data_IF_304565293061
#
_entry.id   IF_304565293061
#
_cell.length_a   1.000
_cell.length_b   1.000
_cell.length_c   1.000
_cell.angle_alpha   90.00
_cell.angle_beta   90.00
_cell.angle_gamma   90.00
#
_symmetry.space_group_name_H-M   'P 1'
#
loop_
_entity.id
_entity.type
_entity.pdbx_description
1 polymer ?
#
# COMPACT_ATOMS: atom_id res chain seq x y z
N UNK A 1 13.86 -1.91 24.03
CA UNK A 1 13.25 -0.58 24.00
C UNK A 1 13.30 -0.39 22.26
N UNK A 2 11.70 -0.48 21.82
CA UNK A 2 11.45 0.22 20.49
C UNK A 2 11.45 1.44 20.05
N UNK A 3 12.03 2.01 19.17
CA UNK A 3 12.50 3.71 18.90
C UNK A 3 11.24 4.02 18.52
N UNK A 4 11.15 5.70 18.48
CA UNK A 4 9.67 6.43 18.29
C UNK A 4 9.11 6.05 16.64
N UNK A 5 10.33 5.98 15.84
CA UNK A 5 10.26 4.87 14.47
C UNK A 5 9.22 3.82 14.15
N UNK A 6 9.78 2.87 15.24
CA UNK A 6 9.16 1.71 15.45
C UNK A 6 7.52 1.72 16.10
N UNK A 7 7.28 2.45 17.12
CA UNK A 7 6.31 3.11 17.37
C UNK A 7 5.40 3.31 16.64
N UNK A 8 5.65 4.72 15.47
CA UNK A 8 5.08 5.23 15.31
C UNK A 8 4.18 4.15 13.55
N UNK A 9 5.05 3.03 13.08
CA UNK A 9 4.89 2.09 12.53
C UNK A 9 4.20 1.29 13.14
N UNK A 10 4.35 1.01 14.05
CA UNK A 10 2.93 -0.43 14.60
C UNK A 10 1.96 0.20 14.49
N UNK A 11 2.15 1.43 15.26
CA UNK A 11 0.46 2.69 15.03
C UNK A 11 -0.50 2.55 13.59
N UNK A 12 0.74 2.96 12.81
CA UNK A 12 0.31 3.10 11.98
C UNK A 12 -0.10 2.09 10.58
N UNK A 13 0.69 0.54 10.86
CA UNK A 13 0.23 -0.91 10.82
C UNK A 13 -0.93 -0.99 11.18
N UNK A 14 -1.30 -0.67 12.55
CA UNK A 14 -2.91 -1.21 12.48
C UNK A 14 -3.94 -0.47 12.57
N UNK A 15 -3.88 0.95 12.69
CA UNK A 15 -4.49 1.93 11.80
C UNK A 15 -4.34 1.48 10.62
N UNK A 16 -4.13 1.22 9.75
CA UNK A 16 -4.33 1.00 8.22
C UNK A 16 -5.21 -0.40 8.23
N UNK A 17 -4.96 -1.24 8.88
CA UNK A 17 -5.23 -3.05 8.96
C UNK A 17 -6.90 -2.54 9.74
N UNK A 18 -7.01 -2.07 10.48
CA UNK A 18 -8.33 -1.90 11.13
C UNK A 18 -9.27 -0.81 10.31
N UNK A 19 -8.94 0.26 9.88
CA UNK A 19 -9.42 1.18 8.51
C UNK A 19 -9.94 0.41 7.40
N UNK A 20 -8.51 -0.72 6.85
CA UNK A 20 -9.60 -1.23 5.52
C UNK A 20 -10.62 -2.42 6.21
N UNK A 21 -10.45 -2.95 7.37
CA UNK A 21 -11.46 -3.95 7.44
C UNK A 21 -12.81 -3.15 7.53
N UNK A 22 -13.33 -1.79 8.68
CA UNK A 22 -14.01 -0.87 8.39
C UNK A 22 -14.70 -0.44 6.74
N UNK A 23 -13.66 -0.18 6.35
CA UNK A 23 -13.88 0.55 4.82
C UNK A 23 -14.42 -0.76 4.10
N UNK A 24 -14.06 -2.26 4.23
CA UNK A 24 -14.43 -3.19 3.27
C UNK A 24 -15.73 -3.31 4.03
N UNK A 25 -15.98 -3.50 5.13
CA UNK A 25 -17.66 -3.54 5.84
C UNK A 25 -18.37 -2.64 5.31
N UNK A 26 -18.24 -1.91 4.98
CA UNK A 26 -18.75 -0.43 4.58
C UNK A 26 -19.40 -0.10 3.21
N UNK A 27 -17.66 -0.71 2.13
CA UNK A 27 -18.60 -0.67 1.02
C UNK A 27 -19.01 -1.87 0.66
N UNK A 28 -18.63 -2.28 1.70
CA UNK A 28 -19.65 -4.07 0.74
C UNK A 28 -21.44 -3.94 1.27
N UNK A 29 -21.81 -3.04 2.70
CA UNK A 29 -23.38 -2.58 2.17
C UNK A 29 -23.28 -1.37 1.35
N UNK A 30 -22.28 -0.48 1.06
CA UNK A 30 -23.29 0.15 -0.32
C UNK A 30 -22.91 -0.55 -1.27
N UNK A 31 -22.42 -1.07 -1.73
CA UNK A 31 -22.80 -2.31 -3.14
C UNK A 31 -23.33 -2.91 -2.63
N UNK A 32 -24.23 -2.76 -1.65
CA UNK A 32 -25.91 -4.17 -1.93
C UNK A 32 -24.97 -5.17 -1.81
N UNK A 33 -24.04 -5.58 -1.57
CA UNK A 33 -23.49 -7.11 -1.15
C UNK A 33 -24.28 -8.27 -0.49
N UNK A 34 -24.81 -9.09 -1.14
CA UNK A 34 -25.91 -10.19 -0.79
C UNK A 34 -25.05 -11.73 -0.24
N UNK A 35 -24.32 -11.16 -0.29
CA UNK A 35 -23.16 -12.41 0.65
C UNK A 35 -22.88 -11.83 1.95
N UNK A 36 -22.25 -13.12 3.09
CA UNK A 36 -22.31 -12.34 4.85
C UNK A 36 -20.88 -12.43 4.18
N UNK A 37 -20.42 -11.38 5.26
CA UNK A 37 -18.89 -10.97 5.86
C UNK A 37 -18.11 -11.96 5.41
N UNK A 38 -17.06 -12.46 5.02
CA UNK A 38 -15.69 -13.11 4.92
C UNK A 38 -15.33 -12.23 5.95
N UNK A 39 -14.91 -12.21 7.33
CA UNK A 39 -14.43 -11.62 8.13
C UNK A 39 -13.56 -11.54 8.24
N UNK A 40 -12.72 -13.15 7.75
CA UNK A 40 -11.44 -13.33 8.20
C UNK A 40 -10.65 -12.98 6.90
N UNK A 41 -11.33 -13.49 5.60
CA UNK A 41 -10.96 -12.75 4.38
C UNK A 41 -10.38 -11.25 4.37
N UNK A 42 -11.57 -10.44 4.92
CA UNK A 42 -11.66 -9.21 5.16
C UNK A 42 -10.50 -8.81 6.67
N UNK A 43 -9.99 -9.51 7.35
CA UNK A 43 -9.06 -9.37 8.70
C UNK A 43 -7.53 -9.43 7.48
N UNK A 44 -7.55 -10.22 6.49
CA UNK A 44 -6.07 -11.07 6.04
C UNK A 44 -5.86 -10.13 5.22
N UNK A 45 -6.73 -9.03 3.70
CA UNK A 45 -6.49 -8.23 3.26
C UNK A 45 -6.32 -6.70 4.48
N UNK A 46 -6.80 -6.40 5.48
CA UNK A 46 -6.55 -5.76 6.56
C UNK A 46 -5.12 -6.06 6.41
N UNK A 47 -4.60 -6.78 7.24
CA UNK A 47 -2.98 -7.14 7.21
C UNK A 47 -2.39 -6.52 6.28
N UNK A 48 -2.72 -6.86 4.99
CA UNK A 48 -2.00 -6.88 3.51
C UNK A 48 -2.28 -5.25 3.78
N UNK A 49 -3.15 -4.67 3.33
CA UNK A 49 -3.35 -3.03 3.65
C UNK A 49 -2.55 -2.30 4.77
N UNK A 50 -2.04 -3.37 5.83
CA UNK A 50 -1.29 -2.20 6.81
C UNK A 50 -0.07 -2.49 6.52
N UNK A 51 0.70 -3.76 5.61
CA UNK A 51 1.93 -4.11 5.43
C UNK A 51 2.41 -2.63 4.03
N UNK A 52 1.18 -2.71 3.40
CA UNK A 52 1.67 -1.50 2.31
C UNK A 52 1.72 -0.67 2.91
N UNK A 53 0.78 0.20 3.82
CA UNK A 53 1.10 1.44 4.57
C UNK A 53 2.30 2.09 5.12
N UNK A 54 3.20 0.83 5.58
CA UNK A 54 4.42 0.81 6.52
C UNK A 54 5.88 0.39 5.77
N UNK A 55 5.14 -0.24 4.43
CA UNK A 55 6.30 -0.84 3.51
C UNK A 55 7.63 0.14 3.19
N UNK A 56 6.87 1.43 2.57
CA UNK A 56 8.05 2.55 2.31
C UNK A 56 8.76 2.94 3.23
N UNK A 57 8.15 3.06 3.87
CA UNK A 57 9.00 4.26 5.41
C UNK A 57 9.86 3.13 5.91
N UNK A 58 9.14 2.06 5.98
CA UNK A 58 10.35 1.17 6.33
C UNK A 58 11.41 0.83 5.83
N UNK A 59 11.37 0.27 4.45
CA UNK A 59 12.39 0.48 3.28
C UNK A 59 13.06 1.33 3.33
N UNK A 60 12.49 2.83 2.85
CA UNK A 60 13.65 3.99 3.42
C UNK A 60 14.82 3.77 4.60
N UNK A 61 14.24 3.46 6.26
CA UNK A 61 14.79 3.20 6.94
C UNK A 61 15.83 2.34 7.09
N UNK A 62 15.26 1.10 6.97
CA UNK A 62 16.23 0.22 5.94
C UNK A 62 17.67 0.46 5.82
N UNK A 63 17.35 1.33 3.84
CA UNK A 63 18.13 1.67 3.50
C UNK A 63 19.20 2.73 3.76
N UNK A 64 18.59 4.00 4.71
CA UNK A 64 19.33 5.13 5.28
C UNK A 64 20.21 4.14 6.03
N UNK A 65 19.79 3.65 6.89
CA UNK A 65 20.72 2.56 7.95
C UNK A 65 21.69 1.86 7.97
N UNK A 66 21.61 1.32 6.65
CA UNK A 66 23.01 -0.11 6.02
C UNK A 66 23.52 1.22 4.98
N UNK A 67 23.03 2.07 4.36
CA UNK A 67 23.78 2.55 3.36
C UNK A 67 23.71 4.50 3.32
N UNK A 68 25.05 5.05 3.34
CA UNK A 68 25.24 6.33 4.04
C UNK A 68 24.89 7.10 2.64
N UNK A 69 25.40 6.44 1.81
CA UNK A 69 24.70 6.89 0.33
C UNK A 69 23.90 7.00 -0.03
N UNK A 70 22.79 6.71 0.25
CA UNK A 70 21.23 6.51 0.35
C UNK A 70 20.80 7.47 1.26
N UNK A 71 21.10 7.65 2.33
CA UNK A 71 21.15 7.96 3.68
C UNK A 71 21.04 9.73 2.78
N UNK A 72 22.76 10.18 2.04
CA UNK A 72 22.95 11.25 1.86
C UNK A 72 21.84 11.61 0.44
N UNK A 73 21.59 10.97 -0.31
CA UNK A 73 20.44 11.09 -1.55
C UNK A 73 18.85 11.36 -0.74
N UNK A 74 18.68 11.12 0.25
CA UNK A 74 17.25 11.14 0.99
C UNK A 74 17.10 12.48 1.46
N UNK A 75 18.10 12.62 2.36
CA UNK A 75 17.95 13.75 3.34
C UNK A 75 18.64 15.15 2.77
N UNK A 76 19.23 14.88 1.93
CA UNK A 76 19.98 16.22 1.29
C UNK A 76 19.06 17.15 0.10
N UNK A 77 18.49 17.90 0.20
CA UNK A 77 17.78 18.87 -0.72
C UNK A 77 18.57 18.60 -2.27
N UNK A 78 19.48 18.29 -3.26
CA UNK A 78 20.25 18.02 -3.81
C UNK A 78 20.42 16.98 -4.07
N UNK A 79 19.76 15.86 -3.11
CA UNK A 79 19.83 14.34 -3.58
C UNK A 79 19.27 13.84 -4.37
N UNK A 80 20.03 12.79 -4.74
CA UNK A 80 18.97 11.77 -6.22
C UNK A 80 17.91 11.00 -6.07
N UNK A 81 16.77 12.31 -6.00
CA UNK A 81 15.19 11.22 -5.36
C UNK A 81 15.30 10.43 -7.05
N UNK A 82 15.44 10.28 -7.74
CA UNK A 82 15.19 9.04 -8.68
C UNK A 82 15.32 8.21 -7.97
N UNK A 83 16.87 7.75 -7.57
CA UNK A 83 17.41 6.63 -6.69
C UNK A 83 16.93 6.53 -5.84
N UNK A 84 16.51 7.44 -4.85
CA UNK A 84 15.81 7.16 -3.73
C UNK A 84 14.50 6.49 -3.69
N UNK A 85 13.43 6.74 -5.32
CA UNK A 85 12.03 6.08 -4.96
C UNK A 85 12.38 4.61 -5.75
N UNK A 86 13.01 4.51 -6.90
CA UNK A 86 13.69 3.61 -7.01
C UNK A 86 14.27 2.39 -6.05
N UNK A 87 15.56 2.63 -5.77
CA UNK A 87 15.77 1.85 -4.55
C UNK A 87 14.31 1.33 -3.64
N UNK A 88 14.18 2.91 -3.25
CA UNK A 88 13.42 2.87 -2.11
C UNK A 88 11.52 2.02 -2.26
N UNK A 89 11.34 2.15 -3.43
CA UNK A 89 10.01 1.60 -4.27
C UNK A 89 10.56 0.18 -4.30
N UNK A 90 11.76 -0.54 -4.70
CA UNK A 90 11.94 -1.60 -5.01
C UNK A 90 11.76 -2.54 -3.34
N UNK A 91 12.84 -2.15 -2.21
CA UNK A 91 12.60 -3.07 -1.26
C UNK A 91 11.54 -2.81 -0.28
N UNK A 92 10.58 -1.47 -1.00
CA UNK A 92 9.38 -1.69 -0.30
C UNK A 92 8.50 -2.73 -0.99
N UNK A 93 8.29 -2.98 -2.14
CA UNK A 93 8.18 -3.88 -2.89
C UNK A 93 8.28 -5.33 -2.51
N UNK A 94 9.24 -5.15 -2.18
CA UNK A 94 10.03 -6.46 -2.22
C UNK A 94 9.53 -6.90 -0.58
N UNK A 95 9.60 -6.10 0.73
CA UNK A 95 8.77 -6.22 1.90
C UNK A 95 7.14 -6.59 1.75
N UNK A 96 6.19 -5.63 0.87
CA UNK A 96 5.01 -6.55 0.48
C UNK A 96 5.35 -7.83 0.15
N UNK A 97 6.04 -8.35 -1.11
CA UNK A 97 6.23 -9.64 -1.58
C UNK A 97 6.00 -10.44 -0.50
N UNK A 98 6.94 -10.12 0.47
CA UNK A 98 7.73 -10.88 1.83
C UNK A 98 6.44 -11.39 2.95
N UNK A 99 5.65 -10.32 3.12
CA UNK A 99 4.48 -10.47 3.69
C UNK A 99 3.47 -10.68 3.06
N UNK A 100 3.03 -10.31 1.87
CA UNK A 100 1.63 -9.97 1.29
C UNK A 100 1.82 -11.26 0.42
N UNK A 101 2.52 -12.11 -0.01
CA UNK A 101 2.70 -13.33 -0.56
C UNK A 101 1.75 -14.39 0.30
N UNK A 102 2.62 -15.18 1.34
CA UNK A 102 1.96 -15.69 1.89
C UNK A 102 0.41 -15.11 2.91
N UNK A 103 0.15 -14.47 2.95
CA UNK A 103 -1.20 -13.76 3.06
C UNK A 103 -2.12 -14.65 2.23
N UNK A 104 -1.86 -13.50 0.75
CA UNK A 104 -2.57 -13.98 -0.31
C UNK A 104 -3.06 -15.37 -0.42
N UNK A 105 -2.15 -16.35 -0.34
CA UNK A 105 -1.28 -18.08 -0.53
C UNK A 105 -2.57 -18.02 0.66
N UNK A 106 -2.65 -17.69 1.83
CA UNK A 106 -3.67 -18.13 3.11
C UNK A 106 -5.03 -17.75 2.65
N UNK A 107 -5.64 -17.05 2.13
CA UNK A 107 -6.32 -16.64 1.66
C UNK A 107 -7.41 -16.90 0.38
N UNK A 108 -6.53 -17.57 -0.30
CA UNK A 108 -6.95 -18.56 -1.56
C UNK A 108 -7.30 -20.00 -1.05
N UNK A 109 -6.14 -20.34 -0.36
CA UNK A 109 -6.47 -21.52 0.52
C UNK A 109 -8.16 -22.29 0.91
N UNK A 110 -8.12 -20.64 1.67
CA UNK A 110 -9.55 -20.22 2.57
C UNK A 110 -10.84 -20.78 1.85
N UNK A 111 -10.50 -19.69 0.30
CA UNK A 111 -11.73 -19.78 -0.45
C UNK A 111 -11.87 -21.07 -1.50
N UNK A 112 -11.28 -22.06 -1.20
CA UNK A 112 -10.99 -23.54 -1.90
C UNK A 112 -10.74 -23.30 -3.01
N UNK A 113 -9.50 -21.95 -3.16
CA UNK A 113 -9.36 -21.75 -4.50
C UNK A 113 -7.73 -22.73 -4.76
N UNK A 114 -7.38 -23.34 -4.00
CA UNK A 114 -6.31 -24.04 -4.14
C UNK A 114 -6.34 -25.46 -4.93
N UNK A 115 -7.47 -25.43 -5.14
CA UNK A 115 -8.17 -27.35 -5.61
C UNK A 115 -7.20 -27.37 -6.72
N UNK A 116 -6.72 -26.74 -7.66
CA UNK A 116 -6.35 -26.93 -8.99
C UNK A 116 -4.74 -27.17 -8.20
N UNK A 117 -4.57 -28.95 -8.13
CA UNK A 117 -3.27 -29.40 -8.52
C UNK A 117 -2.37 -28.70 -8.56
N UNK A 118 -1.08 -28.14 -7.77
CA UNK A 118 0.00 -27.28 -8.43
C UNK A 118 -0.10 -25.69 -7.26
N UNK A 119 -1.20 -25.11 -7.22
CA UNK A 119 -1.71 -23.61 -7.41
C UNK A 119 -1.36 -23.62 -5.97
N UNK A 120 -0.52 -23.61 -4.47
CA UNK A 120 -0.38 -23.78 -3.45
C UNK A 120 0.69 -24.03 -3.03
N UNK A 121 1.60 -24.41 -3.73
CA UNK A 121 2.87 -25.31 -3.56
C UNK A 121 4.11 -25.07 -4.50
N UNK A 122 3.64 -25.38 -6.22
CA UNK A 122 4.41 -24.98 -6.60
C UNK A 122 5.33 -23.59 -7.16
N UNK A 123 6.62 -23.78 -7.15
CA UNK A 123 7.32 -22.36 -6.74
C UNK A 123 6.89 -21.56 -6.31
N UNK A 124 7.10 -21.51 -4.88
CA UNK A 124 6.62 -20.22 -3.63
C UNK A 124 8.22 -19.22 -4.56
N UNK A 125 8.99 -19.36 -4.95
CA UNK A 125 9.44 -18.52 -4.84
C UNK A 125 9.53 -17.36 -6.80
N UNK A 126 8.67 -18.39 -7.46
CA UNK A 126 8.33 -18.07 -8.97
C UNK A 126 6.99 -17.02 -8.57
N UNK A 127 6.07 -17.61 -7.65
CA UNK A 127 5.07 -16.79 -6.79
C UNK A 127 5.09 -15.27 -6.22
N UNK A 128 6.48 -15.31 -5.39
CA UNK A 128 6.56 -14.51 -4.57
C UNK A 128 7.75 -13.26 -5.61
N UNK A 129 8.57 -13.48 -6.36
CA UNK A 129 9.27 -13.18 -7.42
C UNK A 129 8.02 -12.60 -8.64
N UNK A 130 6.84 -13.17 -8.65
CA UNK A 130 5.77 -12.22 -9.42
C UNK A 130 4.62 -11.48 -8.64
N UNK A 131 4.55 -11.40 -7.55
CA UNK A 131 4.13 -10.69 -6.69
C UNK A 131 4.99 -9.31 -6.48
N UNK A 132 6.13 -9.40 -6.26
CA UNK A 132 7.19 -8.48 -6.51
C UNK A 132 7.28 -7.74 -7.77
N UNK A 133 7.47 -8.13 -8.71
CA UNK A 133 7.77 -7.29 -10.01
C UNK A 133 5.96 -6.91 -9.87
N UNK A 134 4.81 -7.53 -9.85
CA UNK A 134 3.80 -6.57 -10.14
C UNK A 134 3.91 -5.53 -9.19
N UNK A 135 4.49 -5.45 -7.98
CA UNK A 135 4.24 -4.33 -7.25
C UNK A 135 5.27 -3.18 -7.27
N UNK A 136 6.57 -3.85 -8.21
CA UNK A 136 7.38 -2.53 -8.07
C UNK A 136 7.28 -1.53 -8.96
N UNK A 137 6.59 -1.98 -9.98
CA UNK A 137 6.29 -0.14 -10.35
C UNK A 137 4.81 0.53 -9.86
N UNK A 138 3.83 0.23 -8.68
CA UNK A 138 3.38 0.67 -8.35
C UNK A 138 3.91 1.13 -7.03
N UNK A 139 5.07 0.37 -6.29
CA UNK A 139 5.42 1.47 -5.36
C UNK A 139 6.87 2.28 -5.52
N UNK A 140 7.23 2.15 -6.87
CA UNK A 140 7.62 3.36 -7.29
C UNK A 140 7.41 4.48 -8.29
N UNK A 141 6.13 4.55 -8.82
CA UNK A 141 5.38 5.24 -9.01
C UNK A 141 4.75 6.02 -8.70
N UNK A 142 4.11 5.31 -7.20
CA UNK A 142 3.01 6.21 -6.07
C UNK A 142 4.31 6.90 -5.64
N UNK A 143 5.52 6.51 -4.98
CA UNK A 143 6.48 7.14 -4.07
C UNK A 143 6.76 8.14 -5.40
N UNK A 144 7.24 8.19 -6.18
CA UNK A 144 7.81 9.07 -7.28
C UNK A 144 6.65 10.34 -7.50
N UNK A 145 5.24 10.09 -7.93
CA UNK A 145 4.19 11.00 -7.64
C UNK A 145 3.84 11.57 -6.46
N UNK A 146 3.57 11.15 -5.58
CA UNK A 146 3.40 11.78 -4.26
C UNK A 146 4.71 12.49 -3.49
N UNK A 147 5.68 11.88 -3.95
CA UNK A 147 7.13 12.98 -3.08
C UNK A 147 7.07 14.00 -4.23
N UNK A 148 7.10 14.13 -5.86
CA UNK A 148 6.74 15.44 -6.49
C UNK A 148 5.73 16.32 -6.10
N UNK A 149 4.44 15.86 -6.30
CA UNK A 149 3.22 16.61 -6.01
C UNK A 149 3.31 17.07 -4.41
N UNK A 150 3.24 16.50 -3.42
CA UNK A 150 3.22 16.72 -1.94
C UNK A 150 3.96 17.90 -2.03
N UNK A 151 5.01 18.52 -2.47
CA UNK A 151 6.10 19.74 -2.42
C UNK A 151 4.94 20.59 -3.54
N UNK A 152 4.81 20.31 -4.72
CA UNK A 152 4.14 21.73 -5.41
C UNK A 152 2.68 22.04 -4.95
N UNK A 153 1.82 21.12 -3.94
CA UNK A 153 0.66 21.69 -3.85
C UNK A 153 0.84 21.97 -2.18
N UNK A 154 0.32 23.55 -2.23
CA UNK A 154 0.75 24.07 -0.74
C UNK A 154 -0.07 23.38 0.31
N UNK A 155 -0.16 23.11 2.03
CA UNK A 155 -0.67 22.53 2.13
C UNK A 155 -2.26 24.06 3.04
N UNK A 156 -3.40 24.02 2.40
CA UNK A 156 -4.24 25.21 3.36
C UNK A 156 -3.94 25.28 4.73
N UNK A 157 -4.57 26.21 4.93
CA UNK A 157 -4.61 26.06 6.85
C UNK A 157 -6.04 25.56 6.93
N UNK A 158 -7.23 25.89 6.45
CA UNK A 158 -8.72 24.93 6.63
C UNK A 158 -8.52 23.27 6.84
N UNK A 159 -8.77 23.20 8.01
CA UNK A 159 -8.72 21.36 8.17
C UNK A 159 -9.48 20.89 6.82
N UNK A 160 -10.68 20.80 6.12
CA UNK A 160 -11.63 20.27 5.12
C UNK A 160 -10.73 20.45 3.96
N UNK A 161 -10.06 21.25 3.75
CA UNK A 161 -9.33 21.85 2.04
C UNK A 161 -7.54 20.66 2.09
N UNK A 162 -7.26 20.70 3.67
CA UNK A 162 -5.82 19.46 3.77
C UNK A 162 -6.45 18.52 3.75
N UNK A 163 -7.40 18.01 4.39
CA UNK A 163 -7.96 16.85 4.07
C UNK A 163 -8.33 16.40 2.81
N UNK A 164 -8.96 16.89 2.06
CA UNK A 164 -8.95 16.57 0.09
C UNK A 164 -8.18 16.82 -0.51
N UNK A 165 -6.57 17.45 0.13
CA UNK A 165 -5.36 17.79 -0.50
C UNK A 165 -5.00 16.48 -0.44
N UNK A 166 -4.85 16.08 0.74
CA UNK A 166 -4.38 14.62 1.67
C UNK A 166 -5.11 13.78 0.54
N UNK A 167 -6.21 13.36 0.06
CA UNK A 167 -6.74 12.28 -0.41
C UNK A 167 -7.09 12.24 -2.07
N UNK A 168 -6.84 13.39 -2.05
CA UNK A 168 -6.68 13.47 -3.74
C UNK A 168 -5.04 13.73 -4.26
N UNK A 169 -4.02 13.41 -3.08
CA UNK A 169 -2.38 13.17 -3.65
C UNK A 169 -2.57 11.88 -3.13
N UNK A 170 -3.19 11.22 -2.64
CA UNK A 170 -3.24 9.53 -2.85
C UNK A 170 -3.78 8.98 -3.54
N UNK A 171 -5.20 9.77 -4.28
CA UNK A 171 -5.61 9.18 -5.28
C UNK A 171 -4.50 9.61 -6.60
N UNK A 172 -3.92 10.49 -6.76
CA UNK A 172 -3.10 10.55 -8.03
C UNK A 172 -2.01 9.91 -7.86
N UNK A 173 -1.29 10.00 -6.82
CA UNK A 173 -0.17 8.64 -6.42
C UNK A 173 -0.58 7.39 -6.93
N UNK A 174 -1.59 7.24 -6.13
CA UNK A 174 -2.45 5.41 -6.65
C UNK A 174 -2.40 5.19 -8.27
N UNK A 175 -2.85 6.16 -9.06
CA UNK A 175 -2.42 6.49 -10.26
C UNK A 175 -1.45 6.33 -10.65
N UNK A 176 -0.09 7.07 -10.30
CA UNK A 176 0.83 7.42 -10.56
C UNK A 176 1.51 6.12 -10.83
N UNK A 177 1.15 5.07 -9.55
CA UNK A 177 1.48 4.06 -9.45
C UNK A 177 1.21 2.79 -10.75
N UNK A 178 -0.01 2.92 -10.46
CA UNK A 178 -1.11 2.23 -11.95
C UNK A 178 -0.50 2.26 -13.10
N UNK A 179 0.18 3.61 -13.42
CA UNK A 179 0.42 3.84 -14.95
C UNK A 179 2.16 2.70 -15.07
N UNK A 180 2.89 3.28 -13.95
CA UNK A 180 4.29 3.14 -14.00
C UNK A 180 4.08 1.42 -14.07
N UNK A 181 3.24 0.70 -12.92
CA UNK A 181 3.33 -0.81 -12.81
C UNK A 181 2.81 -1.36 -14.62
N UNK A 182 1.59 -0.51 -15.23
CA UNK A 182 1.40 -0.80 -16.73
C UNK A 182 1.93 -2.05 -17.63
N UNK A 183 2.96 -1.79 -18.05
CA UNK A 183 4.12 -2.38 -18.95
C UNK A 183 4.10 -3.91 -18.86
N UNK A 184 4.42 -3.60 -16.84
CA UNK A 184 4.27 -5.15 -16.46
C UNK A 184 3.30 -6.02 -16.67
N UNK A 185 2.03 -5.39 -16.22
CA UNK A 185 0.93 -5.96 -16.13
C UNK A 185 0.07 -6.60 -17.21
N UNK A 186 0.55 -5.46 -18.48
CA UNK A 186 -0.12 -5.84 -19.57
C UNK A 186 0.67 -6.65 -20.22
N UNK A 187 1.96 -7.12 -19.98
CA UNK A 187 3.13 -8.21 -20.30
C UNK A 187 2.61 -9.59 -20.09
N UNK A 188 2.67 -9.28 -18.60
CA UNK A 188 2.09 -10.57 -17.74
C UNK A 188 0.75 -10.88 -17.01
N UNK A 189 -0.21 -10.21 -17.23
CA UNK A 189 -1.42 -10.82 -16.96
C UNK A 189 -2.82 -10.14 -18.08
N UNK A 190 -1.94 -9.66 -19.21
CA UNK A 190 -2.74 -9.01 -20.27
C UNK A 190 -3.40 -7.98 -19.97
N UNK A 191 -3.96 -7.49 -18.94
CA UNK A 191 -4.08 -5.89 -18.47
C UNK A 191 -4.59 -4.75 -19.37
N UNK A 192 -5.18 -4.32 -19.64
CA UNK A 192 -5.69 -2.94 -20.58
C UNK A 192 -5.52 -2.21 -19.39
N UNK A 193 -5.24 -0.99 -20.07
CA UNK A 193 -4.71 0.09 -19.64
C UNK A 193 -6.63 0.84 -18.66
N UNK A 194 -7.18 1.23 -19.82
CA UNK A 194 -8.86 1.23 -19.65
C UNK A 194 -9.22 0.40 -18.47
N UNK A 195 -9.16 -0.77 -18.63
CA UNK A 195 -9.46 -1.91 -17.26
C UNK A 195 -8.80 -1.67 -15.79
N UNK A 196 -7.55 -1.21 -15.64
CA UNK A 196 -6.72 -1.04 -14.93
C UNK A 196 -7.46 0.36 -14.15
N UNK A 197 -7.36 1.48 -15.15
CA UNK A 197 -7.65 2.47 -14.35
C UNK A 197 -9.28 3.00 -14.00
N UNK A 198 -10.40 1.75 -14.95
CA UNK A 198 -11.65 1.74 -14.54
C UNK A 198 -11.86 0.92 -13.51
N UNK A 199 -11.17 0.00 -13.29
CA UNK A 199 -11.43 -0.64 -12.14
C UNK A 199 -10.76 0.22 -10.24
N UNK A 200 -9.90 0.97 -10.95
CA UNK A 200 -9.60 2.16 -9.85
C UNK A 200 -10.53 3.00 -9.86
N UNK A 201 -11.22 4.05 -10.61
CA UNK A 201 -12.42 4.28 -10.34
C UNK A 201 -13.52 3.99 -9.98
N UNK A 202 -14.10 3.00 -10.35
CA UNK A 202 -14.87 2.05 -9.54
C UNK A 202 -15.03 2.02 -8.25
N UNK A 203 -13.24 1.51 -7.84
CA UNK A 203 -13.07 1.31 -5.97
C UNK A 203 -12.71 2.71 -5.32
N UNK A 204 -12.62 3.61 -6.29
CA UNK A 204 -12.13 4.65 -5.29
C UNK A 204 -12.24 5.44 -3.88
N UNK A 205 -13.80 5.09 -3.51
CA UNK A 205 -13.69 5.51 -2.36
C UNK A 205 -13.52 4.33 -1.09
N UNK A 206 -13.34 3.19 -1.96
CA UNK A 206 -12.81 2.39 -0.48
C UNK A 206 -11.71 3.24 0.00
N UNK A 207 -10.48 3.95 -0.72
CA UNK A 207 -9.01 4.33 -0.21
C UNK A 207 -9.06 5.62 -0.08
N UNK A 208 -11.08 6.16 0.28
CA UNK A 208 -10.84 7.01 1.04
C UNK A 208 -11.10 6.82 2.22
N UNK A 209 -12.42 6.27 2.32
CA UNK A 209 -12.76 5.42 3.96
C UNK A 209 -11.92 4.36 4.65
N UNK A 210 -10.51 4.07 4.00
CA UNK A 210 -9.42 2.99 4.34
C UNK A 210 -8.98 4.46 5.12
N UNK A 211 -8.64 5.53 4.33
CA UNK A 211 -7.60 6.90 4.93
C UNK A 211 -8.36 7.36 5.89
N UNK A 212 -9.70 7.48 6.02
CA UNK A 212 -10.53 8.00 6.99
C UNK A 212 -10.40 7.59 8.82
N UNK A 213 -10.74 6.02 8.11
CA UNK A 213 -10.42 5.05 9.31
C UNK A 213 -9.51 4.91 9.96
N UNK A 214 -8.35 4.74 9.05
CA UNK A 214 -6.81 4.76 9.99
C UNK A 214 -6.37 6.16 10.27
N UNK A 215 -6.91 6.99 9.63
CA UNK A 215 -6.40 8.68 10.64
C UNK A 215 -7.56 8.75 11.98
N UNK A 216 -8.92 8.28 11.93
CA UNK A 216 -9.47 8.24 13.61
C UNK A 216 -8.52 6.91 14.47
N UNK A 217 -8.39 5.79 13.98
CA UNK A 217 -7.66 4.71 14.61
C UNK A 217 -6.12 5.51 15.22
N UNK A 218 -5.67 6.27 14.31
CA UNK A 218 -4.36 6.99 14.88
C UNK A 218 -4.53 7.57 15.82
N UNK A 219 -5.70 8.61 15.65
CA UNK A 219 -5.88 9.14 16.77
C UNK A 219 -6.32 8.67 18.40
N UNK A 220 -6.78 7.39 18.04
CA UNK A 220 -6.89 6.99 19.02
C UNK A 220 -5.94 5.80 20.03
N UNK A 221 -5.16 5.17 18.93
CA UNK A 221 -4.07 4.90 19.36
C UNK A 221 -2.59 6.08 20.16
N UNK A 222 -3.10 7.20 19.49
CA UNK A 222 -2.02 8.09 20.02
C UNK A 222 -2.46 8.29 21.46
N UNK A 223 -3.81 8.72 21.50
CA UNK A 223 -4.28 8.74 22.91
C UNK A 223 -3.87 8.03 24.06
N UNK A 224 -4.14 6.90 23.42
CA UNK A 224 -3.68 5.07 24.17
C UNK A 224 -2.42 4.83 24.48
N UNK A 225 -1.15 5.34 23.59
CA UNK A 225 0.31 4.87 23.79
C UNK A 225 1.17 6.27 24.47
N UNK A 226 0.11 7.40 24.74
CA UNK A 226 0.80 8.52 25.79
C UNK A 226 1.03 8.22 27.01
#
# INVERSE_FOLDING_TARGET
MCSKFCKSMIQTYVSAALGSVVSNAVVRGISGAQTPIDWAGVAIGGLQTGTAFISYPVALKILSDHCESFKKDLESPNGNKAKVYILGGALGAAIIAVVNFPLSKLNQARQGKCEKKGCCACNFAKGMAGTFVDQLGASIGFAATNNTLGPMIPVPHNSFLAYLRANSLVQISNVGGKLLSYPILAYRHGATLPGLLGGYFRTAHGPWITGDACNFFKGVFTCILE
#
